data_IF_596838553896
#
_entry.id   IF_596838553896
#
_cell.length_a   1.000
_cell.length_b   1.000
_cell.length_c   1.000
_cell.angle_alpha   90.00
_cell.angle_beta   90.00
_cell.angle_gamma   90.00
#
_symmetry.space_group_name_H-M   'P 1'
#
loop_
_entity.id
_entity.type
_entity.pdbx_description
1 polymer ?
#
# COMPACT_ATOMS: atom_id res chain seq x y z
N UNK A 1 -11.52 -22.10 19.81
CA UNK A 1 -13.17 -22.04 19.02
C UNK A 1 -12.15 -20.76 18.02
N UNK A 2 -12.11 -21.76 16.81
CA UNK A 2 -11.77 -20.23 15.40
C UNK A 2 -13.08 -19.80 15.08
N UNK A 3 -13.57 -18.41 15.00
CA UNK A 3 -14.41 -18.26 14.62
C UNK A 3 -14.25 -18.13 12.85
N UNK A 4 -15.23 -19.08 12.19
CA UNK A 4 -14.81 -18.94 11.03
C UNK A 4 -15.74 -17.79 10.64
N UNK A 5 -15.23 -16.58 10.26
CA UNK A 5 -15.12 -15.43 9.60
C UNK A 5 -15.37 -15.49 8.35
N UNK A 6 -16.75 -15.15 8.08
CA UNK A 6 -18.10 -15.22 7.07
C UNK A 6 -16.89 -14.41 5.99
N UNK A 7 -16.80 -15.86 5.10
CA UNK A 7 -16.21 -14.91 3.83
C UNK A 7 -16.45 -13.76 2.76
N UNK A 8 -16.02 -12.93 2.69
CA UNK A 8 -17.21 -11.26 1.83
C UNK A 8 -15.77 -11.50 0.98
N UNK A 9 -15.99 -12.52 -0.13
CA UNK A 9 -15.36 -12.73 -1.40
C UNK A 9 -14.79 -11.27 -2.44
N UNK A 10 -16.34 -10.34 -2.18
CA UNK A 10 -16.36 -8.87 -2.49
C UNK A 10 -15.66 -8.46 -1.99
N UNK A 11 -15.71 -8.15 -0.76
CA UNK A 11 -14.62 -6.77 0.09
C UNK A 11 -13.54 -7.33 -0.27
N UNK A 12 -12.76 -8.57 -0.39
CA UNK A 12 -10.99 -8.76 -0.66
C UNK A 12 -11.05 -8.92 -1.46
N UNK A 13 -11.33 -8.91 -2.82
CA UNK A 13 -11.19 -8.81 -3.94
C UNK A 13 -11.41 -6.79 -4.58
N UNK A 14 -12.19 -6.43 -3.50
CA UNK A 14 -12.14 -4.97 -4.09
C UNK A 14 -11.04 -4.40 -3.13
N UNK A 15 -10.48 -4.68 -2.42
CA UNK A 15 -9.61 -4.26 -1.71
C UNK A 15 -8.02 -4.51 -2.77
N UNK A 16 -8.31 -5.63 -2.94
CA UNK A 16 -6.80 -6.05 -3.64
C UNK A 16 -7.65 -5.18 -5.34
N UNK A 17 -8.43 -5.12 -6.13
CA UNK A 17 -8.24 -4.51 -7.44
C UNK A 17 -7.35 -2.71 -6.96
N UNK A 18 -8.36 -2.79 -5.50
CA UNK A 18 -7.75 -1.33 -5.10
C UNK A 18 -6.76 -0.85 -4.98
N UNK A 19 -5.56 -1.57 -4.26
CA UNK A 19 -4.47 -1.83 -4.58
C UNK A 19 -3.56 -1.61 -5.52
N UNK A 20 -3.96 -2.42 -6.37
CA UNK A 20 -3.27 -2.81 -7.89
C UNK A 20 -3.50 -1.42 -8.39
N UNK A 21 -5.06 -0.79 -8.41
CA UNK A 21 -5.35 0.66 -9.29
C UNK A 21 -4.27 1.44 -8.55
N UNK A 22 -4.46 1.69 -7.52
CA UNK A 22 -3.38 2.76 -6.54
C UNK A 22 -1.92 2.50 -6.90
N UNK A 23 -1.31 1.58 -6.91
CA UNK A 23 0.03 1.08 -7.83
C UNK A 23 -0.01 1.62 -8.98
N UNK A 24 -0.84 1.38 -10.06
CA UNK A 24 -0.44 1.60 -11.63
C UNK A 24 -1.33 3.38 -11.83
N UNK A 25 -1.48 3.86 -10.87
CA UNK A 25 -1.93 5.55 -10.60
C UNK A 25 -0.32 5.97 -10.09
N UNK A 26 0.06 5.44 -9.03
CA UNK A 26 1.50 5.73 -8.77
C UNK A 26 2.54 5.77 -9.38
N UNK A 27 2.49 4.43 -10.24
CA UNK A 27 3.59 4.93 -11.21
C UNK A 27 3.56 5.42 -12.43
N UNK A 28 2.21 5.65 -13.19
CA UNK A 28 1.96 6.18 -14.21
C UNK A 28 2.37 7.89 -13.99
N UNK A 29 1.86 8.18 -12.72
CA UNK A 29 2.02 9.42 -12.21
C UNK A 29 3.39 9.96 -12.35
N UNK A 30 4.47 9.13 -11.48
CA UNK A 30 5.53 9.03 -10.89
C UNK A 30 6.72 9.04 -12.47
N UNK A 31 6.11 8.04 -13.32
CA UNK A 31 6.78 7.92 -14.52
C UNK A 31 6.58 9.44 -15.55
N UNK A 32 6.14 10.55 -15.26
CA UNK A 32 5.76 11.77 -16.20
C UNK A 32 6.84 12.43 -15.19
N UNK A 33 7.51 13.08 -13.86
CA UNK A 33 7.59 14.28 -13.52
C UNK A 33 9.24 13.75 -13.01
N UNK A 34 10.31 14.41 -12.83
CA UNK A 34 11.63 14.14 -11.79
C UNK A 34 11.32 14.40 -10.68
N UNK A 35 11.31 13.17 -9.77
CA UNK A 35 10.72 13.05 -8.36
C UNK A 35 12.04 13.89 -7.64
N UNK A 36 11.19 15.26 -6.94
CA UNK A 36 11.90 16.11 -6.07
C UNK A 36 11.83 15.12 -4.64
N UNK A 37 13.19 15.69 -4.14
CA UNK A 37 12.86 14.96 -2.52
C UNK A 37 12.15 14.94 -1.80
N UNK A 38 10.83 16.31 -2.08
CA UNK A 38 9.57 15.82 -1.24
C UNK A 38 8.35 15.48 -2.11
N UNK A 39 8.72 15.17 -3.14
CA UNK A 39 7.73 13.84 -4.30
C UNK A 39 8.20 12.64 -3.90
N UNK A 40 9.25 12.05 -3.46
CA UNK A 40 9.82 10.92 -3.23
C UNK A 40 9.29 10.62 -1.90
N UNK A 41 8.92 11.29 -1.05
CA UNK A 41 8.40 11.23 0.41
C UNK A 41 6.96 10.79 0.10
N UNK A 42 6.15 11.74 -0.41
CA UNK A 42 4.69 11.43 -1.00
C UNK A 42 4.83 10.11 -1.67
N UNK A 43 5.01 10.06 -2.50
CA UNK A 43 5.61 8.70 -3.57
C UNK A 43 5.82 7.21 -2.54
N UNK A 44 6.63 7.27 -1.58
CA UNK A 44 7.08 6.53 -0.86
C UNK A 44 5.83 5.91 0.21
N UNK A 45 5.22 7.07 0.92
CA UNK A 45 3.70 7.07 1.80
C UNK A 45 2.48 6.14 0.86
N UNK A 46 2.45 6.89 -0.49
CA UNK A 46 1.20 6.58 -1.10
C UNK A 46 1.77 4.96 -1.83
N UNK A 47 2.97 4.48 -1.81
CA UNK A 47 3.18 3.40 -1.82
C UNK A 47 3.13 2.44 -1.11
N UNK A 48 3.90 2.56 -0.01
CA UNK A 48 3.19 1.81 0.96
C UNK A 48 2.02 1.47 1.65
N UNK A 49 0.79 2.55 1.40
CA UNK A 49 -0.26 2.24 1.47
C UNK A 49 -0.99 1.51 0.69
N UNK A 50 -0.43 1.71 -0.36
CA UNK A 50 -1.12 0.64 -1.79
C UNK A 50 -0.78 -1.01 -1.51
N UNK A 51 0.27 -0.73 -1.10
CA UNK A 51 0.92 -2.27 -1.02
C UNK A 51 0.45 -2.63 0.60
N UNK A 52 -0.23 -1.89 1.28
CA UNK A 52 -0.75 -2.39 2.69
C UNK A 52 -2.20 -2.69 2.49
N UNK A 53 -3.09 -1.75 1.02
CA UNK A 53 -4.53 -2.36 0.81
C UNK A 53 -4.35 -3.51 0.12
N UNK A 54 -3.26 -3.40 -0.40
CA UNK A 54 -3.23 -4.91 -1.33
C UNK A 54 -3.07 -6.66 -0.65
N UNK A 55 -1.70 -6.32 0.22
CA UNK A 55 -1.50 -6.77 0.91
C UNK A 55 -3.00 -7.47 2.32
N UNK A 56 -3.73 -6.42 2.74
CA UNK A 56 -5.16 -7.18 3.09
C UNK A 56 -6.07 -7.50 2.78
N UNK A 57 -5.85 -7.20 1.36
CA UNK A 57 -6.75 -8.47 0.24
C UNK A 57 -6.46 -10.02 0.08
N UNK A 58 -5.28 -9.79 0.18
CA UNK A 58 -4.64 -11.30 -0.26
C UNK A 58 -4.29 -12.14 0.88
N UNK A 59 -4.11 -11.22 2.12
CA UNK A 59 -3.96 -12.00 3.37
C UNK A 59 -5.21 -12.39 4.14
N UNK A 60 -6.94 -12.02 3.29
CA UNK A 60 -7.93 -11.68 4.41
C UNK A 60 -8.13 -10.77 5.71
N UNK A 61 -7.09 -9.93 5.94
CA UNK A 61 -6.68 -9.17 7.14
C UNK A 61 -8.24 -8.65 7.37
N UNK A 62 -8.56 -8.62 8.71
CA UNK A 62 -9.99 -8.05 9.38
C UNK A 62 -9.45 -6.40 8.95
N UNK A 63 -10.88 -5.88 8.88
CA UNK A 63 -11.01 -4.41 8.66
C UNK A 63 -9.85 -3.36 9.75
N UNK A 64 -9.95 -4.14 11.05
CA UNK A 64 -9.18 -3.61 11.90
C UNK A 64 -7.75 -3.59 11.95
N UNK A 65 -7.24 -4.81 11.42
CA UNK A 65 -5.40 -5.00 11.05
C UNK A 65 -5.73 -4.46 9.65
N UNK A 66 -6.40 -4.19 8.34
CA UNK A 66 -5.87 -3.75 7.35
C UNK A 66 -5.84 -2.06 7.70
N UNK A 67 -6.41 -1.45 8.57
CA UNK A 67 -6.37 0.04 9.39
C UNK A 67 -5.56 0.23 10.06
N UNK A 68 -4.68 -0.87 10.83
CA UNK A 68 -3.33 -0.50 11.65
C UNK A 68 -2.23 -1.15 10.60
N UNK A 69 -2.29 -2.07 9.94
CA UNK A 69 -0.87 -1.93 9.22
C UNK A 69 -1.02 -1.22 7.81
N UNK A 70 -1.91 -0.60 6.99
CA UNK A 70 -1.88 0.15 5.97
C UNK A 70 -1.00 1.16 6.68
N UNK A 71 -1.53 1.91 7.53
CA UNK A 71 -0.71 3.22 7.63
C UNK A 71 0.86 3.15 8.49
N UNK A 72 0.67 2.04 8.91
CA UNK A 72 2.05 1.83 9.47
C UNK A 72 3.36 1.68 7.98
N UNK A 73 2.67 0.36 7.00
CA UNK A 73 3.54 0.76 6.05
C UNK A 73 3.63 1.72 5.15
N UNK A 74 2.52 2.91 4.68
CA UNK A 74 3.09 3.87 4.45
C UNK A 74 3.57 4.79 5.05
N UNK A 75 4.16 4.55 6.64
CA UNK A 75 4.83 5.11 7.34
C UNK A 75 6.25 4.71 7.04
N UNK A 76 6.60 3.62 6.89
CA UNK A 76 7.55 2.85 6.95
C UNK A 76 8.11 2.96 5.11
N UNK A 77 7.46 3.31 4.23
CA UNK A 77 8.38 3.49 3.08
C UNK A 77 8.19 4.91 2.87
N UNK A 78 7.55 5.71 3.48
CA UNK A 78 8.18 7.43 3.59
C UNK A 78 9.05 7.87 4.35
N UNK A 79 9.43 6.79 5.45
CA UNK A 79 10.64 7.10 6.22
C UNK A 79 11.84 6.43 5.20
N UNK A 80 11.59 5.48 4.69
CA UNK A 80 12.56 4.63 3.86
C UNK A 80 13.14 5.79 2.49
N UNK A 81 12.09 6.37 1.80
CA UNK A 81 11.97 7.53 0.56
C UNK A 81 12.96 8.36 1.61
N UNK A 82 13.02 9.07 2.49
CA UNK A 82 13.50 10.05 3.16
C UNK A 82 14.75 9.86 3.38
N UNK A 83 15.51 8.67 3.51
CA UNK A 83 16.27 8.16 4.06
C UNK A 83 17.46 7.14 3.02
N UNK A 84 17.04 8.03 1.75
CA UNK A 84 17.42 7.34 0.20
C UNK A 84 17.93 6.12 0.51
N UNK A 85 17.75 5.10 1.46
CA UNK A 85 17.47 4.04 1.02
C UNK A 85 17.57 3.42 -0.44
N UNK A 86 18.76 2.93 -1.41
CA UNK A 86 17.91 3.11 -2.88
C UNK A 86 17.56 1.55 -2.57
N UNK A 87 15.97 1.25 -2.67
CA UNK A 87 15.89 -0.47 -3.29
C UNK A 87 16.01 -0.09 -4.53
N UNK A 88 17.80 -0.43 -5.18
CA UNK A 88 18.51 -0.76 -6.37
C UNK A 88 17.53 -2.52 -6.51
N UNK A 89 16.13 -1.87 -7.37
CA UNK A 89 15.85 -3.79 -7.91
C UNK A 89 16.98 -3.59 -9.51
#
# INVERSE_FOLDING_TARGET
MIEKQERNIRRDSALFLLGVASLILIEVTATAEPVTTKNSVIHGLLFGCSVGILLSGVFRATNKQALTSTPSLGIGFAVGAMIDFPFHW
#
